data_IF_344812945222
#
_entry.id   IF_344812945222
#
_cell.length_a   1.000
_cell.length_b   1.000
_cell.length_c   1.000
_cell.angle_alpha   90.00
_cell.angle_beta   90.00
_cell.angle_gamma   90.00
#
_symmetry.space_group_name_H-M   'P 1'
#
loop_
_entity.id
_entity.type
_entity.pdbx_description
1 polymer ?
#
# COMPACT_ATOMS: atom_id res chain seq x y z
N UNK A 1 32.50 13.80 -30.86
CA UNK A 1 30.87 13.50 -31.32
C UNK A 1 30.54 14.13 -30.08
N UNK A 2 29.36 14.81 -30.10
CA UNK A 2 28.99 15.29 -28.70
C UNK A 2 27.97 14.00 -28.22
N UNK A 3 28.33 13.56 -26.90
CA UNK A 3 27.84 12.71 -26.31
C UNK A 3 26.64 13.71 -25.28
N UNK A 4 24.92 13.49 -26.00
CA UNK A 4 23.80 13.96 -24.85
C UNK A 4 23.85 13.44 -23.71
N UNK A 5 24.46 14.15 -23.16
CA UNK A 5 24.54 13.73 -21.37
C UNK A 5 23.18 13.03 -20.76
N UNK A 6 22.19 13.32 -21.35
CA UNK A 6 20.85 12.97 -21.03
C UNK A 6 20.39 11.93 -21.29
N UNK A 7 20.87 11.31 -22.81
CA UNK A 7 21.00 9.79 -23.81
C UNK A 7 21.77 8.81 -22.86
N UNK A 8 23.03 9.53 -22.49
CA UNK A 8 23.57 8.58 -21.44
C UNK A 8 23.00 8.50 -19.89
N UNK A 9 22.09 9.12 -19.64
CA UNK A 9 21.93 9.16 -18.26
C UNK A 9 20.43 8.32 -17.98
N UNK A 10 20.05 8.26 -19.65
CA UNK A 10 18.64 7.18 -19.55
C UNK A 10 19.01 6.23 -19.83
N UNK A 11 20.12 5.85 -21.00
CA UNK A 11 20.49 4.53 -20.92
C UNK A 11 21.13 3.79 -19.81
N UNK A 12 21.42 4.29 -18.99
CA UNK A 12 22.20 4.04 -17.75
C UNK A 12 21.28 3.60 -17.05
N UNK A 13 19.66 4.23 -16.91
CA UNK A 13 18.88 3.75 -16.10
C UNK A 13 17.95 2.64 -16.46
N UNK A 14 17.98 2.61 -17.52
CA UNK A 14 17.10 1.63 -18.36
C UNK A 14 17.86 0.30 -18.30
N UNK A 15 19.45 0.12 -18.15
CA UNK A 15 20.59 -0.99 -17.79
C UNK A 15 20.42 -1.44 -16.28
N UNK A 16 20.17 -0.81 -15.29
CA UNK A 16 20.22 -0.83 -13.79
C UNK A 16 18.22 -1.22 -13.90
N UNK A 17 17.14 -0.91 -14.36
CA UNK A 17 16.16 -1.41 -14.49
C UNK A 17 15.72 -2.53 -14.77
N UNK A 18 16.99 -3.15 -15.90
CA UNK A 18 16.94 -4.45 -15.76
C UNK A 18 17.46 -5.65 -15.26
N UNK A 19 17.70 -5.13 -14.06
CA UNK A 19 18.84 -5.89 -13.16
C UNK A 19 17.45 -6.33 -11.81
N UNK A 20 16.36 -5.24 -11.97
CA UNK A 20 15.73 -5.44 -11.24
C UNK A 20 14.51 -6.89 -11.24
N UNK A 21 14.75 -7.77 -10.69
CA UNK A 21 13.63 -8.86 -10.49
C UNK A 21 12.58 -9.14 -10.33
N UNK A 22 11.93 -8.42 -11.47
CA UNK A 22 10.75 -8.60 -11.51
C UNK A 22 9.77 -9.88 -10.89
N UNK A 23 8.84 -10.00 -10.21
CA UNK A 23 8.19 -11.01 -9.54
C UNK A 23 7.35 -12.13 -10.53
N UNK A 24 7.30 -13.16 -10.76
CA UNK A 24 6.85 -13.81 -11.58
C UNK A 24 5.21 -13.59 -11.56
N UNK A 25 4.62 -14.04 -12.85
CA UNK A 25 3.03 -13.60 -12.23
C UNK A 25 2.28 -14.39 -11.04
N UNK A 26 2.74 -15.91 -10.99
CA UNK A 26 1.93 -16.06 -9.89
C UNK A 26 2.26 -15.82 -8.19
N UNK A 27 4.10 -15.17 -8.23
CA UNK A 27 4.07 -14.34 -7.24
C UNK A 27 3.91 -13.02 -6.68
N UNK A 28 3.40 -12.56 -7.90
CA UNK A 28 2.84 -11.21 -8.06
C UNK A 28 1.60 -11.48 -7.87
N UNK A 29 0.36 -12.26 -7.93
CA UNK A 29 -0.69 -12.63 -7.62
C UNK A 29 -0.74 -13.10 -6.36
N UNK A 30 0.36 -13.84 -5.89
CA UNK A 30 0.08 -14.27 -4.45
C UNK A 30 0.12 -13.27 -3.27
N UNK A 31 0.87 -12.40 -3.96
CA UNK A 31 1.75 -11.32 -3.12
C UNK A 31 0.02 -9.84 -2.95
N UNK A 32 -0.15 -9.77 -3.52
CA UNK A 32 -1.59 -9.37 -4.01
C UNK A 32 -2.85 -9.88 -3.29
N UNK A 33 -2.73 -11.50 -3.56
CA UNK A 33 -3.93 -11.82 -2.41
C UNK A 33 -3.79 -11.52 -1.10
N UNK A 34 -2.44 -11.65 -0.72
CA UNK A 34 -1.71 -11.39 0.97
C UNK A 34 -2.27 -9.97 0.80
N UNK A 35 -2.07 -8.71 0.21
CA UNK A 35 -2.70 -7.73 0.51
C UNK A 35 -3.51 -7.40 0.73
N UNK A 36 -4.73 -8.11 -0.12
CA UNK A 36 -6.36 -7.76 0.04
C UNK A 36 -7.08 -8.94 1.19
N UNK A 37 -6.51 -9.79 1.58
CA UNK A 37 -6.70 -10.45 2.65
C UNK A 37 -6.10 -9.35 4.05
N UNK A 38 -5.06 -9.01 4.06
CA UNK A 38 -4.60 -8.01 5.16
C UNK A 38 -5.27 -6.69 5.16
N UNK A 39 -5.65 -5.84 4.01
CA UNK A 39 -6.42 -4.93 4.19
C UNK A 39 -8.01 -4.93 4.22
N UNK A 40 -8.33 -6.32 3.83
CA UNK A 40 -9.86 -6.33 4.49
C UNK A 40 -9.64 -6.53 6.30
N UNK A 41 -8.76 -7.50 6.83
CA UNK A 41 -8.86 -7.81 7.75
C UNK A 41 -8.53 -6.46 8.67
N UNK A 42 -7.81 -5.07 8.17
CA UNK A 42 -7.48 -4.13 9.09
C UNK A 42 -8.80 -3.03 8.86
N UNK A 43 -9.71 -3.35 7.73
CA UNK A 43 -10.93 -2.64 7.24
C UNK A 43 -11.70 -3.02 8.39
N UNK A 44 -12.19 -3.92 8.51
CA UNK A 44 -12.66 -4.55 9.99
C UNK A 44 -12.59 -4.21 10.92
N UNK A 45 -11.34 -4.53 11.25
CA UNK A 45 -10.84 -4.22 12.32
C UNK A 45 -10.97 -2.55 13.12
N UNK A 46 -10.57 -1.68 11.92
CA UNK A 46 -10.93 -0.22 11.95
C UNK A 46 -12.68 -0.04 12.33
N UNK A 47 -13.26 -0.79 11.58
CA UNK A 47 -15.06 -0.70 11.43
C UNK A 47 -15.30 -1.13 12.85
N UNK A 48 -14.83 -1.81 13.68
CA UNK A 48 -15.58 -2.79 14.90
C UNK A 48 -14.73 -1.04 15.63
N UNK A 49 -13.74 -0.95 15.64
CA UNK A 49 -13.08 0.11 16.96
C UNK A 49 -13.93 1.31 16.64
N UNK A 50 -14.15 1.73 15.54
CA UNK A 50 -15.31 3.19 15.08
C UNK A 50 -15.95 3.05 15.43
N UNK A 51 -17.19 1.97 15.48
CA UNK A 51 -18.57 1.87 16.51
C UNK A 51 -18.62 1.66 17.33
N UNK A 52 -17.21 0.93 17.92
CA UNK A 52 -17.57 0.94 19.85
C UNK A 52 -17.46 2.36 20.15
N UNK A 53 -16.13 2.91 19.60
CA UNK A 53 -15.96 4.70 19.98
C UNK A 53 -17.22 5.53 20.03
N UNK A 54 -17.76 5.18 18.79
CA UNK A 54 -18.85 6.29 18.79
C UNK A 54 -19.81 5.85 18.99
N UNK A 55 -20.24 4.44 19.90
CA UNK A 55 -21.18 4.44 20.79
C UNK A 55 -20.73 5.19 22.47
N UNK A 56 -19.49 4.31 22.72
CA UNK A 56 -18.73 5.40 23.92
C UNK A 56 -19.36 6.40 23.86
N UNK A 57 -18.90 7.49 23.01
CA UNK A 57 -18.48 8.54 23.12
C UNK A 57 -20.06 9.08 23.29
N UNK A 58 -20.70 8.67 22.31
CA UNK A 58 -22.77 9.02 22.75
C UNK A 58 -23.09 9.16 24.01
N UNK A 59 -22.68 7.66 24.69
CA UNK A 59 -23.24 7.55 26.15
C UNK A 59 -22.26 8.22 27.01
N UNK A 60 -21.36 8.70 26.98
CA UNK A 60 -20.40 10.06 27.35
C UNK A 60 -20.99 11.35 27.27
N UNK A 61 -21.79 11.68 26.16
CA UNK A 61 -22.31 12.35 25.92
C UNK A 61 -23.54 12.69 26.39
N UNK A 62 -24.47 12.29 26.98
CA UNK A 62 -25.66 11.28 27.18
C UNK A 62 -25.49 11.59 28.74
N UNK A 63 -24.16 11.05 29.42
CA UNK A 63 -24.14 11.26 31.20
C UNK A 63 -23.52 13.06 31.54
N UNK A 64 -23.29 13.58 30.07
CA UNK A 64 -22.52 15.06 30.65
C UNK A 64 -24.36 16.00 30.34
N UNK A 65 -25.00 15.55 29.83
CA UNK A 65 -26.10 16.38 29.63
C UNK A 65 -27.36 16.04 31.28
#
# INVERSE_FOLDING_TARGET
MKNNVLVEYFKGSVSELRKVSWPTKNQAIKLTAIVLGFSLIFSFFLAGVDFGLSEAYKLALEKLK
#
